data_IF_788915408348
#
_entry.id   IF_788915408348
#
_cell.length_a   1.000
_cell.length_b   1.000
_cell.length_c   1.000
_cell.angle_alpha   90.00
_cell.angle_beta   90.00
_cell.angle_gamma   90.00
#
_symmetry.space_group_name_H-M   'P 1'
#
loop_
_entity.id
_entity.type
_entity.pdbx_description
1 polymer ?
#
# COMPACT_ATOMS: atom_id res chain seq x y z
N UNK A 1 -18.56 4.99 3.93
CA UNK A 1 -17.82 5.77 2.44
C UNK A 1 -16.84 4.47 1.67
N UNK A 2 -17.04 4.70 0.58
CA UNK A 2 -15.89 3.57 0.04
C UNK A 2 -14.71 4.55 -0.82
N UNK A 3 -13.69 4.41 -0.50
CA UNK A 3 -12.51 5.28 -0.89
C UNK A 3 -11.31 4.44 -1.72
N UNK A 4 -11.15 5.19 -3.13
CA UNK A 4 -9.84 5.05 -3.69
C UNK A 4 -9.05 6.30 -3.97
N UNK A 5 -7.38 5.27 -3.65
CA UNK A 5 -6.64 6.41 -3.82
C UNK A 5 -5.59 5.79 -4.30
N UNK A 6 -4.57 6.22 -5.34
CA UNK A 6 -3.20 6.77 -5.64
C UNK A 6 -2.13 6.65 -4.07
N UNK A 7 -1.59 5.34 -3.83
CA UNK A 7 -0.62 5.50 -2.68
C UNK A 7 0.93 5.37 -3.32
N UNK A 8 1.80 5.64 -2.27
CA UNK A 8 2.91 4.77 -2.46
C UNK A 8 4.12 4.69 -0.86
N UNK A 9 4.96 3.48 -1.19
CA UNK A 9 5.99 3.64 -0.33
C UNK A 9 7.15 3.33 0.00
N UNK A 10 7.87 4.23 -0.13
CA UNK A 10 9.30 5.19 -0.75
C UNK A 10 9.21 4.87 -2.10
N UNK A 11 8.97 5.77 -2.92
CA UNK A 11 8.15 5.37 -4.38
C UNK A 11 7.65 4.29 -4.95
N UNK A 12 7.53 3.33 -4.33
CA UNK A 12 6.60 2.08 -5.09
C UNK A 12 5.64 2.55 -5.11
N UNK A 13 4.79 2.30 -6.18
CA UNK A 13 3.41 2.71 -6.35
C UNK A 13 2.58 1.85 -5.67
N UNK A 14 1.38 2.22 -5.48
CA UNK A 14 0.47 1.45 -5.02
C UNK A 14 -1.22 1.87 -5.08
N UNK A 15 -1.98 1.16 -4.31
CA UNK A 15 -3.31 2.14 -4.32
C UNK A 15 -3.67 1.84 -3.27
N UNK A 16 -4.49 2.62 -2.28
CA UNK A 16 -4.82 2.40 -1.18
C UNK A 16 -6.62 1.88 -1.27
N UNK A 17 -7.04 1.55 -0.57
CA UNK A 17 -8.92 0.92 -0.65
C UNK A 17 -9.21 1.70 0.42
N UNK A 18 -10.56 1.98 1.03
CA UNK A 18 -11.09 2.01 2.33
C UNK A 18 -12.50 1.60 2.02
N UNK A 19 -13.01 0.62 2.65
CA UNK A 19 -14.16 -0.21 1.84
C UNK A 19 -14.98 -0.02 2.64
N UNK A 20 -16.52 0.25 2.88
CA UNK A 20 -17.48 -0.08 3.37
C UNK A 20 -18.26 -1.10 3.47
N UNK A 21 -18.30 -2.07 4.27
CA UNK A 21 -18.72 -3.57 3.25
C UNK A 21 -20.44 -3.15 3.65
N UNK A 22 -21.21 -4.37 3.27
CA UNK A 22 -22.99 -4.95 3.38
C UNK A 22 -23.03 -4.71 5.09
N UNK A 23 -21.82 -5.66 5.61
CA UNK A 23 -22.53 -5.85 7.19
C UNK A 23 -22.19 -4.59 7.69
N UNK A 24 -21.61 -3.48 7.50
CA UNK A 24 -21.20 -2.10 7.86
C UNK A 24 -19.99 -2.17 8.33
N UNK A 25 -19.38 -3.44 8.32
CA UNK A 25 -17.73 -3.74 8.67
C UNK A 25 -16.95 -2.68 7.73
N UNK A 26 -15.45 -2.41 7.98
CA UNK A 26 -15.02 -1.85 7.60
C UNK A 26 -12.99 -1.91 7.01
N UNK A 27 -13.17 -2.44 5.51
CA UNK A 27 -12.00 -2.67 5.28
C UNK A 27 -11.16 -1.76 4.73
N UNK A 28 -9.66 -1.72 5.28
CA UNK A 28 -8.96 -0.93 4.38
C UNK A 28 -7.19 -1.87 3.66
N UNK A 29 -6.76 -1.29 2.73
CA UNK A 29 -6.08 -2.60 2.12
C UNK A 29 -4.91 -1.28 1.50
N UNK A 30 -4.02 -1.87 1.33
CA UNK A 30 -3.15 -1.41 0.14
C UNK A 30 -2.42 -2.15 -0.69
N UNK A 31 -2.38 -2.15 -1.71
CA UNK A 31 -1.79 -3.10 -2.95
C UNK A 31 -0.65 -2.36 -3.76
N UNK A 32 0.36 -3.23 -3.68
CA UNK A 32 1.70 -2.76 -4.23
C UNK A 32 2.30 -4.23 -5.27
N UNK A 33 2.45 -2.94 -6.56
CA UNK A 33 3.47 -4.66 -7.22
C UNK A 33 4.58 -3.63 -7.24
N UNK A 34 5.42 -5.23 -7.11
CA UNK A 34 7.03 -4.88 -7.01
C UNK A 34 7.65 -6.22 -7.72
N UNK A 35 8.67 -5.58 -8.65
CA UNK A 35 9.33 -6.59 -9.25
C UNK A 35 8.58 -7.52 -10.00
N UNK A 36 7.23 -7.64 -10.33
CA UNK A 36 6.36 -8.47 -10.85
C UNK A 36 5.94 -9.61 -9.39
N UNK A 37 5.81 -9.03 -8.55
CA UNK A 37 5.24 -9.84 -7.58
C UNK A 37 4.60 -8.57 -6.96
N UNK A 38 2.74 -9.51 -6.50
CA UNK A 38 1.80 -8.38 -5.81
C UNK A 38 1.78 -8.75 -4.63
N UNK A 39 1.55 -7.66 -3.68
CA UNK A 39 1.50 -7.50 -2.48
C UNK A 39 0.17 -6.86 -1.80
N UNK A 40 -0.59 -7.43 -1.14
CA UNK A 40 -1.84 -7.13 -0.61
C UNK A 40 -1.47 -6.66 1.22
N UNK A 41 -2.02 -6.18 1.87
CA UNK A 41 -2.21 -6.24 2.53
C UNK A 41 -3.70 -5.60 3.09
N UNK A 42 -4.63 -6.29 3.65
CA UNK A 42 -5.60 -5.60 4.39
C UNK A 42 -5.90 -6.06 5.88
N UNK A 43 -6.85 -4.82 6.42
CA UNK A 43 -7.69 -5.23 7.73
C UNK A 43 -8.78 -4.81 8.10
N UNK A 44 -10.09 -5.83 8.37
CA UNK A 44 -11.45 -5.47 8.64
C UNK A 44 -11.28 -4.99 9.80
N UNK A 45 -12.13 -4.19 10.19
CA UNK A 45 -12.97 -3.76 11.36
C UNK A 45 -14.54 -3.91 11.08
N UNK A 46 -14.59 -4.77 12.98
CA UNK A 46 -16.43 -4.83 13.11
C UNK A 46 -17.45 -3.63 12.32
N UNK A 47 -18.36 -3.52 12.41
CA UNK A 47 -19.55 -2.51 12.72
C UNK A 47 -19.44 -2.24 13.86
N UNK A 48 -19.55 -0.81 14.30
CA UNK A 48 -19.29 -0.09 15.33
C UNK A 48 -18.04 0.25 16.09
N UNK A 49 -16.93 -0.06 15.67
CA UNK A 49 -15.64 0.35 16.20
C UNK A 49 -15.31 1.75 15.89
N UNK A 50 -14.96 2.26 16.56
CA UNK A 50 -14.20 3.75 16.31
C UNK A 50 -13.82 3.78 15.07
N UNK A 51 -13.59 4.80 14.26
CA UNK A 51 -13.68 5.58 13.02
C UNK A 51 -11.89 4.95 12.99
N UNK A 52 -11.43 4.08 12.36
CA UNK A 52 -10.10 3.88 12.13
C UNK A 52 -9.31 5.45 11.66
N UNK A 53 -8.85 6.40 12.57
CA UNK A 53 -8.63 7.74 12.01
C UNK A 53 -7.68 7.33 11.07
N UNK A 54 -6.59 6.69 11.48
CA UNK A 54 -5.39 6.00 10.60
C UNK A 54 -5.09 4.74 10.59
N UNK A 55 -5.28 3.79 9.84
CA UNK A 55 -4.75 2.71 8.85
C UNK A 55 -3.77 3.14 8.88
N UNK A 56 -2.32 3.28 9.50
CA UNK A 56 -1.25 3.68 9.44
C UNK A 56 -0.78 2.65 9.21
N UNK A 57 0.10 2.71 7.43
CA UNK A 57 1.28 1.33 7.20
C UNK A 57 1.98 2.48 6.99
N UNK A 58 3.45 1.53 8.27
CA UNK A 58 4.50 1.67 7.71
C UNK A 58 5.12 0.82 7.29
N UNK A 59 4.60 0.44 5.75
CA UNK A 59 5.14 -0.43 4.85
C UNK A 59 6.58 0.01 3.98
N UNK A 60 7.41 -1.09 4.04
CA UNK A 60 8.62 -1.00 2.75
C UNK A 60 9.50 -1.79 2.71
N UNK A 61 9.94 -2.17 1.05
CA UNK A 61 10.40 -3.27 0.63
C UNK A 61 11.54 -3.17 0.96
N UNK A 62 12.61 -4.65 1.35
CA UNK A 62 13.85 -5.04 0.80
C UNK A 62 14.27 -5.79 -0.13
N UNK A 63 15.33 -5.63 -0.48
CA UNK A 63 16.11 -6.69 -1.54
C UNK A 63 16.45 -7.64 -0.61
N UNK A 64 17.30 -8.71 -1.98
CA UNK A 64 17.87 -9.57 -1.18
C UNK A 64 18.93 -9.89 -0.35
N UNK A 65 19.34 -8.41 -0.24
CA UNK A 65 20.60 -8.06 0.51
C UNK A 65 20.08 -7.85 2.30
N UNK A 66 18.11 -7.26 1.85
CA UNK A 66 18.50 -6.97 3.16
C UNK A 66 18.03 -5.07 3.36
N UNK A 67 18.70 -4.70 1.99
CA UNK A 67 18.79 -3.56 2.08
C UNK A 67 17.08 -2.38 2.06
N UNK A 68 17.00 -1.26 2.49
CA UNK A 68 15.56 -0.77 2.05
C UNK A 68 15.95 -0.28 0.96
N UNK A 69 14.37 -0.44 -0.30
CA UNK A 69 14.37 -0.34 -1.70
C UNK A 69 13.62 0.87 -1.41
N UNK A 70 14.14 2.15 -2.01
CA UNK A 70 13.37 3.83 -2.12
C UNK A 70 14.16 4.09 -3.03
N UNK A 71 13.08 4.75 -3.85
CA UNK A 71 13.29 5.55 -5.22
C UNK A 71 13.70 6.81 -5.51
N UNK A 72 14.23 7.76 -6.00
CA UNK A 72 14.41 9.32 -6.76
C UNK A 72 12.91 9.71 -7.53
N UNK A 73 12.23 8.73 -7.81
CA UNK A 73 11.32 9.14 -8.29
C UNK A 73 9.70 7.68 -8.39
N UNK A 74 8.69 8.03 -8.30
CA UNK A 74 7.73 6.82 -8.51
C UNK A 74 8.43 5.66 -9.34
N UNK A 75 8.45 4.56 -8.70
CA UNK A 75 8.53 2.98 -9.45
C UNK A 75 7.39 2.77 -9.76
N UNK A 76 7.18 2.41 -11.07
CA UNK A 76 5.84 1.87 -11.58
C UNK A 76 6.22 0.17 -11.94
N UNK A 77 5.87 -0.64 -11.56
CA UNK A 77 5.74 -2.27 -12.41
C UNK A 77 5.93 -2.31 -13.64
N UNK A 78 5.02 -1.42 -14.64
CA UNK A 78 5.15 -1.46 -15.83
C UNK A 78 6.18 -1.02 -16.71
N UNK A 79 7.07 0.09 -16.23
CA UNK A 79 8.12 0.67 -16.96
C UNK A 79 9.81 0.25 -16.05
N UNK A 80 10.72 0.90 -16.47
CA UNK A 80 12.02 0.63 -16.36
C UNK A 80 11.98 1.39 -15.11
N UNK A 81 13.15 0.80 -13.72
CA UNK A 81 12.79 0.94 -12.54
C UNK A 81 13.62 2.27 -12.36
N UNK A 82 13.00 4.06 -11.70
CA UNK A 82 14.15 4.75 -11.56
C UNK A 82 15.56 3.93 -10.53
N UNK A 83 16.17 5.34 -10.77
CA UNK A 83 17.39 5.01 -9.47
C UNK A 83 16.83 5.29 -8.28
N UNK A 84 17.38 4.28 -7.46
CA UNK A 84 17.26 3.93 -6.06
C UNK A 84 18.53 4.92 -5.29
N UNK A 85 17.88 5.40 -4.19
CA UNK A 85 18.37 6.37 -3.13
C UNK A 85 19.19 5.99 -2.46
N UNK A 86 20.45 6.56 -2.49
CA UNK A 86 21.58 5.52 -1.52
C UNK A 86 21.75 4.84 0.10
#
# INVERSE_FOLDING_TARGET
LTLYAHYNADQIEGHRLQLLNPDKSRTFAAIHMYENRLYIFEGTTPAGSPPPALFQQSLGFLDKEGKRVRYESVYSNAYPPPRRTR
#
